data_IF_913754359026
#
_entry.id   IF_913754359026
#
_cell.length_a   1.000
_cell.length_b   1.000
_cell.length_c   1.000
_cell.angle_alpha   90.00
_cell.angle_beta   90.00
_cell.angle_gamma   90.00
#
_symmetry.space_group_name_H-M   'P 1'
#
loop_
_entity.id
_entity.type
_entity.pdbx_description
1 polymer ?
#
# COMPACT_ATOMS: atom_id res chain seq x y z
N UNK A 1 -88.32 60.07 -33.67
CA UNK A 1 -87.97 61.43 -34.88
C UNK A 1 -87.43 60.70 -35.79
N UNK A 2 -87.31 60.66 -36.66
CA UNK A 2 -87.47 60.81 -38.73
C UNK A 2 -85.89 60.81 -38.77
N UNK A 3 -85.55 59.55 -39.73
CA UNK A 3 -85.45 59.69 -40.96
C UNK A 3 -83.58 59.88 -41.24
N UNK A 4 -83.71 60.04 -42.62
CA UNK A 4 -84.18 59.06 -43.72
C UNK A 4 -82.37 58.39 -44.74
N UNK A 5 -82.77 57.41 -45.10
CA UNK A 5 -82.47 57.11 -46.63
C UNK A 5 -81.44 57.84 -47.68
N UNK A 6 -80.69 56.63 -47.71
CA UNK A 6 -81.02 56.74 -49.39
C UNK A 6 -80.00 55.48 -49.85
N UNK A 7 -80.14 54.49 -50.68
CA UNK A 7 -79.80 53.48 -51.57
C UNK A 7 -78.41 54.27 -52.55
N UNK A 8 -77.56 53.24 -53.08
CA UNK A 8 -76.97 53.44 -54.05
C UNK A 8 -76.55 52.34 -54.42
N UNK A 9 -76.74 51.48 -55.64
CA UNK A 9 -76.08 50.15 -55.80
C UNK A 9 -74.92 50.90 -56.92
N UNK A 10 -73.87 49.52 -57.02
CA UNK A 10 -73.25 49.43 -58.44
C UNK A 10 -72.60 48.50 -58.43
N UNK A 11 -72.42 47.02 -58.83
CA UNK A 11 -71.92 46.26 -59.81
C UNK A 11 -69.98 45.98 -59.68
N UNK A 12 -70.27 44.90 -59.28
CA UNK A 12 -69.07 43.83 -60.04
C UNK A 12 -67.76 44.01 -60.03
N UNK A 13 -67.23 43.00 -59.50
CA UNK A 13 -66.14 42.52 -60.23
C UNK A 13 -65.56 41.30 -59.14
N UNK A 14 -65.73 39.74 -59.58
CA UNK A 14 -65.23 38.54 -59.08
C UNK A 14 -63.54 38.63 -59.54
N UNK A 15 -62.82 38.23 -58.46
CA UNK A 15 -61.61 38.22 -58.41
C UNK A 15 -61.36 36.73 -57.74
N UNK A 16 -60.93 35.74 -58.69
CA UNK A 16 -60.91 34.45 -57.84
C UNK A 16 -59.70 34.72 -57.08
N UNK A 17 -59.19 34.41 -56.13
CA UNK A 17 -58.28 34.25 -55.12
C UNK A 17 -57.66 32.85 -54.98
N UNK A 18 -57.01 31.81 -55.62
CA UNK A 18 -56.97 30.81 -55.18
C UNK A 18 -55.85 30.88 -54.13
N UNK A 19 -56.20 30.58 -53.18
CA UNK A 19 -54.96 30.31 -51.73
C UNK A 19 -54.27 28.67 -51.98
N UNK A 20 -53.29 29.09 -52.87
CA UNK A 20 -51.81 27.66 -52.68
C UNK A 20 -51.45 28.01 -51.30
N UNK A 21 -51.87 26.97 -50.88
CA UNK A 21 -51.41 26.17 -49.20
C UNK A 21 -49.67 25.75 -49.90
N UNK A 22 -49.03 26.25 -49.40
CA UNK A 22 -47.70 25.59 -49.69
C UNK A 22 -47.82 24.66 -48.43
N UNK A 23 -46.87 23.66 -49.08
CA UNK A 23 -46.27 22.52 -47.46
C UNK A 23 -45.81 23.06 -46.93
N UNK A 24 -45.91 23.12 -45.77
CA UNK A 24 -44.82 23.58 -44.52
C UNK A 24 -44.00 22.20 -44.28
N UNK A 25 -42.50 22.55 -44.64
CA UNK A 25 -41.97 21.82 -44.30
C UNK A 25 -41.46 21.79 -42.79
N UNK A 26 -41.65 20.25 -42.69
CA UNK A 26 -41.45 20.14 -41.23
C UNK A 26 -40.13 19.78 -40.65
N UNK A 27 -39.51 20.93 -39.58
CA UNK A 27 -38.17 21.29 -39.41
C UNK A 27 -37.94 19.63 -38.66
N UNK A 28 -36.57 18.95 -38.79
CA UNK A 28 -36.48 17.92 -38.34
C UNK A 28 -36.08 18.26 -36.63
N UNK A 29 -36.43 17.37 -35.72
CA UNK A 29 -35.69 17.71 -34.17
C UNK A 29 -34.80 17.85 -34.19
N UNK A 30 -34.64 19.11 -33.52
CA UNK A 30 -32.92 19.51 -32.97
C UNK A 30 -32.32 18.32 -32.17
N UNK A 31 -31.81 17.36 -32.34
CA UNK A 31 -30.83 17.13 -31.54
C UNK A 31 -30.68 17.52 -30.42
N UNK A 32 -31.50 17.82 -29.26
CA UNK A 32 -30.70 18.35 -27.80
C UNK A 32 -29.35 17.87 -27.61
N UNK A 33 -28.15 18.87 -27.73
CA UNK A 33 -26.68 18.69 -27.72
C UNK A 33 -27.24 18.85 -25.63
N UNK A 34 -27.01 17.25 -25.45
CA UNK A 34 -26.80 17.51 -24.03
C UNK A 34 -25.47 18.20 -24.00
N UNK A 35 -24.97 19.42 -23.05
CA UNK A 35 -23.69 19.96 -22.56
C UNK A 35 -22.78 18.71 -22.17
N UNK A 36 -21.95 18.86 -23.15
CA UNK A 36 -20.89 18.10 -22.55
C UNK A 36 -20.39 17.76 -20.76
N UNK A 37 -20.59 16.63 -20.57
CA UNK A 37 -20.36 16.35 -19.15
C UNK A 37 -19.08 17.29 -18.70
N UNK A 38 -18.62 18.62 -17.82
CA UNK A 38 -17.23 18.97 -17.69
C UNK A 38 -16.37 17.36 -17.51
N UNK A 39 -15.45 17.55 -17.99
CA UNK A 39 -14.26 16.63 -18.44
C UNK A 39 -13.74 16.75 -16.86
N UNK A 40 -13.84 16.17 -16.09
CA UNK A 40 -13.55 15.88 -14.78
C UNK A 40 -11.50 15.92 -14.90
N UNK A 41 -11.09 17.44 -14.51
CA UNK A 41 -10.06 17.66 -14.37
C UNK A 41 -9.05 16.78 -13.77
N UNK A 42 -7.54 16.38 -13.93
CA UNK A 42 -6.94 15.77 -13.05
C UNK A 42 -6.61 16.38 -11.80
N UNK A 43 -6.15 16.42 -10.87
CA UNK A 43 -5.87 16.53 -9.56
C UNK A 43 -4.12 16.43 -9.63
N UNK A 44 -3.73 17.71 -9.06
CA UNK A 44 -1.84 17.18 -9.50
C UNK A 44 -1.63 18.12 -8.12
N UNK A 45 -0.84 17.76 -7.41
CA UNK A 45 -0.34 17.89 -5.84
C UNK A 45 1.27 17.41 -5.79
N UNK A 46 2.16 18.33 -6.27
CA UNK A 46 3.29 17.91 -5.88
C UNK A 46 4.50 16.97 -6.82
N UNK A 47 4.08 15.53 -6.70
CA UNK A 47 4.78 14.40 -7.26
C UNK A 47 3.74 13.51 -7.90
N UNK A 48 2.51 14.13 -7.30
CA UNK A 48 1.35 13.06 -7.76
C UNK A 48 0.66 13.64 -8.71
N UNK A 49 0.07 12.96 -9.51
CA UNK A 49 -1.28 13.49 -10.46
C UNK A 49 -2.21 12.02 -10.05
N UNK A 50 -3.49 12.94 -10.28
CA UNK A 50 -4.61 11.66 -10.18
C UNK A 50 -5.78 11.56 -11.81
N UNK A 51 -6.05 10.73 -12.10
CA UNK A 51 -6.48 11.30 -13.20
C UNK A 51 -7.99 10.36 -12.97
N UNK A 52 -9.19 10.84 -13.37
CA UNK A 52 -10.72 10.30 -13.23
C UNK A 52 -10.32 9.14 -14.04
N UNK A 53 -11.03 7.82 -13.44
CA UNK A 53 -11.19 6.70 -14.21
C UNK A 53 -12.58 6.06 -14.06
N UNK A 54 -13.04 5.38 -14.57
CA UNK A 54 -14.14 4.37 -14.36
C UNK A 54 -13.69 2.65 -14.10
N UNK A 55 -14.65 1.81 -13.20
CA UNK A 55 -14.14 0.81 -12.64
C UNK A 55 -14.49 -0.73 -13.80
N UNK A 56 -14.75 0.27 -15.30
CA UNK A 56 -14.97 -0.93 -16.59
C UNK A 56 -13.76 -0.20 -17.05
N UNK A 57 -13.02 0.82 -16.75
CA UNK A 57 -11.45 0.56 -17.47
C UNK A 57 -10.53 -0.16 -16.50
N UNK A 58 -10.87 -0.74 -15.56
CA UNK A 58 -9.95 -1.69 -14.62
C UNK A 58 -9.66 -2.58 -15.24
N UNK A 59 -8.38 -3.20 -15.67
CA UNK A 59 -7.98 -4.50 -15.98
C UNK A 59 -8.92 -5.86 -15.12
N UNK A 60 -9.08 -7.06 -15.23
CA UNK A 60 -9.89 -7.77 -15.27
C UNK A 60 -9.47 -8.38 -14.02
N UNK A 61 -9.98 -8.19 -12.92
CA UNK A 61 -10.34 -8.38 -11.43
C UNK A 61 -11.31 -9.65 -11.33
N UNK A 62 -11.20 -10.46 -10.13
CA UNK A 62 -11.83 -11.70 -9.74
C UNK A 62 -12.70 -11.00 -8.78
N UNK A 63 -13.53 -11.51 -8.08
CA UNK A 63 -14.91 -11.34 -7.40
C UNK A 63 -14.71 -11.73 -6.21
N UNK A 64 -13.49 -12.99 -5.95
CA UNK A 64 -13.02 -13.61 -4.76
C UNK A 64 -11.85 -12.91 -3.76
N UNK A 65 -11.22 -11.45 -5.21
CA UNK A 65 -10.51 -10.72 -4.88
C UNK A 65 -10.43 -9.18 -4.06
N UNK A 66 -12.30 -8.89 -4.26
CA UNK A 66 -12.88 -7.90 -4.32
C UNK A 66 -13.11 -7.96 -2.70
N UNK A 67 -14.22 -9.50 -2.57
CA UNK A 67 -14.57 -9.66 -1.23
C UNK A 67 -13.21 -10.03 -0.02
N UNK A 68 -11.91 -10.08 -0.44
CA UNK A 68 -10.88 -9.93 0.20
C UNK A 68 -10.34 -8.80 0.54
N UNK A 69 -10.69 -8.30 -0.06
CA UNK A 69 -10.63 -6.22 0.07
C UNK A 69 -11.67 -5.90 0.72
N UNK A 70 -12.76 -5.78 0.35
CA UNK A 70 -13.89 -5.81 1.42
C UNK A 70 -13.72 -6.21 2.96
N UNK A 71 -13.03 -7.30 3.02
CA UNK A 71 -12.39 -8.25 4.26
C UNK A 71 -11.57 -6.94 5.22
N UNK A 72 -10.41 -6.91 4.53
CA UNK A 72 -9.50 -5.85 4.70
C UNK A 72 -9.68 -4.37 4.80
N UNK A 73 -10.58 -3.94 4.29
CA UNK A 73 -11.22 -3.02 4.37
C UNK A 73 -11.92 -2.59 5.98
N UNK A 74 -13.34 -3.54 5.81
CA UNK A 74 -13.75 -4.10 7.08
C UNK A 74 -12.66 -3.58 8.57
N UNK A 75 -11.67 -4.66 8.55
CA UNK A 75 -10.70 -4.97 9.73
C UNK A 75 -10.22 -3.55 9.81
N UNK A 76 -9.49 -2.10 8.93
CA UNK A 76 -9.15 -1.36 8.58
C UNK A 76 -10.36 -0.47 9.79
N UNK A 77 -11.49 -0.83 8.93
CA UNK A 77 -12.72 0.47 9.81
C UNK A 77 -12.97 0.39 11.37
N UNK A 78 -11.98 -0.86 11.94
CA UNK A 78 -11.78 -0.58 13.34
C UNK A 78 -11.49 0.25 14.18
N UNK A 79 -10.04 0.83 12.91
CA UNK A 79 -9.46 1.87 13.84
C UNK A 79 -9.97 3.75 13.16
N UNK A 80 -10.68 3.42 12.05
CA UNK A 80 -10.72 4.61 11.02
C UNK A 80 -12.12 5.12 10.93
N UNK A 81 -13.42 4.14 11.51
CA UNK A 81 -14.42 4.79 11.67
C UNK A 81 -14.95 6.02 12.15
N UNK A 82 -14.56 6.17 13.20
CA UNK A 82 -14.43 7.69 13.84
C UNK A 82 -13.98 8.73 12.74
N UNK A 83 -12.86 8.94 11.85
CA UNK A 83 -12.98 9.83 10.91
C UNK A 83 -13.95 9.98 9.84
N UNK A 84 -14.41 11.58 9.75
CA UNK A 84 -15.31 12.21 8.96
C UNK A 84 -15.10 11.61 7.71
N UNK A 85 -13.71 10.97 7.33
CA UNK A 85 -13.31 11.37 5.39
C UNK A 85 -13.86 9.22 5.55
N UNK A 86 -14.18 8.41 6.25
CA UNK A 86 -14.11 6.84 6.24
C UNK A 86 -15.51 6.41 6.89
N UNK A 87 -16.08 7.19 8.05
CA UNK A 87 -17.30 6.96 8.64
C UNK A 87 -18.74 6.08 7.98
N UNK A 88 -18.72 7.16 6.58
CA UNK A 88 -20.35 6.47 5.90
C UNK A 88 -19.61 5.34 5.31
N UNK A 89 -18.54 4.92 4.60
CA UNK A 89 -17.87 3.85 3.64
C UNK A 89 -18.17 2.44 4.92
N UNK A 90 -17.39 3.26 5.88
CA UNK A 90 -17.65 1.97 7.13
C UNK A 90 -18.81 1.54 7.68
N UNK A 91 -19.50 2.65 7.59
CA UNK A 91 -20.68 1.71 8.02
C UNK A 91 -21.29 1.03 6.86
N UNK A 92 -21.54 1.57 5.70
CA UNK A 92 -21.70 0.42 4.53
C UNK A 92 -21.04 -0.74 4.20
N UNK A 93 -19.65 -0.38 4.66
CA UNK A 93 -19.12 -2.11 4.91
C UNK A 93 -19.47 -3.14 5.58
N UNK A 94 -20.24 -2.75 7.01
CA UNK A 94 -20.60 -3.61 8.11
C UNK A 94 -21.80 -4.78 7.72
N UNK A 95 -21.64 -5.45 7.51
CA UNK A 95 -22.83 -6.10 7.24
C UNK A 95 -22.96 -6.57 5.73
N UNK A 96 -22.23 -6.35 5.06
CA UNK A 96 -22.53 -6.64 3.53
C UNK A 96 -22.27 -7.83 3.01
N UNK A 97 -23.51 -8.17 2.24
CA UNK A 97 -23.60 -9.62 2.49
C UNK A 97 -22.27 -10.26 1.03
N UNK A 98 -22.24 -11.43 1.06
CA UNK A 98 -21.53 -11.95 0.26
C UNK A 98 -21.47 -12.14 -1.22
N UNK A 99 -20.83 -11.41 -1.98
CA UNK A 99 -21.25 -11.68 -3.59
C UNK A 99 -21.17 -10.05 -3.92
N UNK A 100 -21.08 -9.34 -2.78
CA UNK A 100 -21.49 -8.07 -3.01
C UNK A 100 -20.65 -6.79 -3.21
N UNK A 101 -19.48 -7.08 -2.59
CA UNK A 101 -17.39 -6.08 -2.78
C UNK A 101 -18.05 -5.37 -4.03
N UNK A 102 -17.54 -6.20 -4.88
CA UNK A 102 -17.45 -5.44 -5.89
C UNK A 102 -18.64 -4.07 -6.17
N UNK A 103 -19.61 -4.37 -5.76
CA UNK A 103 -20.68 -3.22 -5.82
C UNK A 103 -20.46 -2.32 -4.64
N UNK A 104 -20.23 -3.13 -3.67
CA UNK A 104 -19.45 -2.10 -2.08
C UNK A 104 -18.96 -0.82 -2.48
N UNK A 105 -17.23 -1.18 -3.19
CA UNK A 105 -16.34 -0.39 -3.58
C UNK A 105 -16.97 0.81 -4.90
N UNK A 106 -17.45 0.32 -5.78
CA UNK A 106 -18.49 0.94 -6.62
C UNK A 106 -19.27 1.91 -6.15
N UNK A 107 -20.29 1.46 -5.47
CA UNK A 107 -21.12 2.60 -4.56
C UNK A 107 -20.68 3.58 -3.55
N UNK A 108 -19.56 3.64 -3.13
CA UNK A 108 -19.32 4.16 -1.81
C UNK A 108 -18.02 5.19 -2.65
N UNK A 109 -16.94 4.82 -3.73
CA UNK A 109 -15.50 5.19 -4.07
C UNK A 109 -15.84 5.86 -5.71
N UNK A 110 -14.95 6.76 -5.42
CA UNK A 110 -14.63 7.33 -7.33
C UNK A 110 -13.43 6.89 -7.38
N UNK A 111 -13.18 6.34 -8.74
CA UNK A 111 -11.73 5.59 -8.91
C UNK A 111 -10.55 6.60 -9.72
N UNK A 112 -9.69 6.99 -9.29
CA UNK A 112 -9.13 7.79 -9.99
C UNK A 112 -7.74 7.16 -9.99
N UNK A 113 -6.94 6.88 -11.23
CA UNK A 113 -5.85 6.55 -12.03
C UNK A 113 -4.20 7.10 -11.04
N UNK A 114 -3.10 7.11 -10.41
CA UNK A 114 -2.34 7.10 -10.40
C UNK A 114 -1.75 7.54 -11.02
N UNK A 115 -0.57 8.61 -11.45
CA UNK A 115 0.75 8.88 -11.97
C UNK A 115 1.78 9.56 -10.75
N UNK A 116 3.13 9.07 -11.09
CA UNK A 116 4.09 9.77 -10.25
C UNK A 116 5.18 10.57 -11.42
N UNK A 117 5.05 11.93 -10.71
CA UNK A 117 6.60 12.46 -11.31
C UNK A 117 8.22 11.65 -11.16
N UNK A 118 8.33 11.62 -12.39
CA UNK A 118 9.45 10.71 -12.61
C UNK A 118 10.86 11.92 -12.33
N UNK A 119 11.40 11.69 -11.69
CA UNK A 119 12.77 12.78 -11.21
C UNK A 119 13.70 13.03 -11.64
N UNK A 120 13.94 12.28 -13.06
CA UNK A 120 14.70 12.53 -14.20
C UNK A 120 14.38 13.05 -15.10
N UNK A 121 13.01 12.81 -15.87
CA UNK A 121 12.25 13.08 -16.80
C UNK A 121 11.66 14.28 -16.55
N UNK A 122 11.21 14.59 -14.97
CA UNK A 122 10.42 15.80 -14.60
C UNK A 122 8.72 15.04 -15.11
N UNK A 123 8.44 14.15 -15.99
CA UNK A 123 7.04 13.80 -16.86
C UNK A 123 6.15 12.95 -15.83
N UNK A 124 5.02 12.60 -16.05
CA UNK A 124 4.35 12.25 -15.37
C UNK A 124 4.35 11.07 -15.59
N UNK A 125 4.43 9.49 -14.75
CA UNK A 125 4.96 7.99 -14.99
C UNK A 125 3.32 7.19 -14.51
N UNK A 126 2.81 6.67 -14.90
CA UNK A 126 1.72 5.47 -14.53
C UNK A 126 2.12 4.38 -13.95
N UNK A 127 3.45 4.22 -13.85
CA UNK A 127 4.28 2.75 -13.82
C UNK A 127 4.94 2.92 -12.68
N UNK A 128 5.15 2.20 -11.02
CA UNK A 128 5.95 1.81 -10.39
C UNK A 128 6.48 0.40 -10.02
N UNK A 129 7.03 0.39 -8.68
CA UNK A 129 7.63 -0.74 -8.55
C UNK A 129 6.56 -1.36 -7.54
N UNK A 130 5.96 -2.95 -7.69
CA UNK A 130 5.45 -3.05 -6.35
C UNK A 130 6.37 -4.68 -6.04
N UNK A 131 6.75 -5.06 -4.78
CA UNK A 131 7.42 -6.37 -4.40
C UNK A 131 6.75 -7.08 -3.51
N UNK A 132 6.77 -7.67 -2.86
CA UNK A 132 6.12 -9.05 -1.94
C UNK A 132 6.70 -9.39 -0.81
N UNK A 133 6.22 -9.20 0.23
CA UNK A 133 6.07 -9.59 2.03
C UNK A 133 5.41 -10.87 2.05
N UNK A 134 5.87 -11.30 3.46
CA UNK A 134 5.18 -12.34 3.64
C UNK A 134 5.51 -12.42 5.48
N UNK A 135 4.41 -13.30 6.34
CA UNK A 135 4.96 -13.51 7.52
C UNK A 135 5.68 -15.00 7.97
N UNK A 136 6.36 -14.90 7.71
CA UNK A 136 7.42 -15.98 7.92
C UNK A 136 7.42 -17.02 9.36
N UNK A 137 7.65 -18.31 8.98
CA UNK A 137 7.47 -19.06 10.16
C UNK A 137 8.95 -19.71 10.67
N UNK A 138 9.39 -19.28 11.69
CA UNK A 138 10.67 -19.75 12.40
C UNK A 138 10.78 -20.79 13.05
N UNK A 139 11.74 -21.33 13.55
CA UNK A 139 12.28 -22.54 14.49
C UNK A 139 12.97 -21.48 15.45
N UNK A 140 12.35 -21.96 16.82
CA UNK A 140 13.41 -21.27 18.12
C UNK A 140 13.08 -22.02 19.41
N UNK A 141 13.63 -21.64 20.13
CA UNK A 141 13.64 -21.79 21.83
C UNK A 141 13.97 -20.63 22.33
N UNK A 142 13.28 -20.86 23.53
CA UNK A 142 13.28 -19.59 24.82
C UNK A 142 15.00 -19.83 25.43
N UNK A 143 15.56 -20.99 25.48
CA UNK A 143 16.89 -21.12 26.13
C UNK A 143 17.65 -21.85 24.81
N UNK A 144 19.27 -20.93 24.94
CA UNK A 144 19.93 -21.36 24.18
C UNK A 144 20.68 -22.57 23.91
N UNK A 145 20.48 -23.51 22.96
CA UNK A 145 21.09 -24.35 23.11
C UNK A 145 20.98 -25.47 21.83
N UNK A 146 21.51 -26.42 21.85
CA UNK A 146 21.86 -27.38 20.48
C UNK A 146 21.91 -25.94 18.83
N UNK A 147 20.79 -26.81 17.98
CA UNK A 147 21.05 -25.42 16.99
C UNK A 147 20.67 -23.93 17.13
N UNK A 148 19.92 -23.94 18.29
CA UNK A 148 19.18 -22.80 18.82
C UNK A 148 20.23 -21.67 19.02
N UNK A 149 20.91 -20.79 18.42
CA UNK A 149 21.64 -19.57 18.70
C UNK A 149 21.61 -18.64 18.51
N UNK A 150 21.24 -18.04 17.88
CA UNK A 150 20.81 -16.73 16.91
C UNK A 150 19.92 -16.21 17.83
N UNK A 151 19.99 -15.30 18.63
CA UNK A 151 18.86 -14.23 19.30
C UNK A 151 18.32 -13.17 18.59
N UNK A 152 16.97 -13.45 18.60
CA UNK A 152 16.10 -12.69 18.44
C UNK A 152 15.62 -11.24 19.59
N UNK A 153 15.92 -10.31 19.59
CA UNK A 153 16.15 -9.67 20.53
C UNK A 153 14.65 -8.40 20.44
N UNK A 154 14.09 -8.01 22.09
CA UNK A 154 13.25 -7.12 22.64
C UNK A 154 14.35 -6.08 22.46
N UNK A 155 13.38 -4.87 22.60
CA UNK A 155 14.03 -3.24 22.29
C UNK A 155 14.83 -3.37 24.05
N UNK A 156 15.94 -3.26 23.30
CA UNK A 156 17.48 -2.79 24.81
C UNK A 156 16.75 -1.10 25.06
N UNK A 157 17.01 -1.71 27.02
CA UNK A 157 16.74 -0.16 27.53
C UNK A 157 17.08 0.64 27.35
N UNK A 158 18.76 0.82 26.93
CA UNK A 158 19.54 1.90 26.33
C UNK A 158 19.06 2.64 24.97
N UNK A 159 17.85 1.75 24.39
CA UNK A 159 17.69 2.33 23.26
C UNK A 159 16.81 3.58 23.46
N UNK A 160 17.05 4.90 22.87
CA UNK A 160 16.47 5.94 22.97
C UNK A 160 16.37 6.55 21.35
N UNK A 161 14.78 6.61 21.66
CA UNK A 161 14.29 8.14 20.21
C UNK A 161 14.31 9.45 20.52
N UNK A 162 14.55 10.03 19.41
CA UNK A 162 15.12 11.22 19.23
C UNK A 162 13.70 11.43 18.55
N UNK A 163 13.31 12.68 19.09
CA UNK A 163 12.05 13.40 18.80
C UNK A 163 12.56 15.11 18.91
N UNK A 164 12.67 15.52 18.31
CA UNK A 164 13.26 17.09 17.51
C UNK A 164 12.25 17.49 16.54
N UNK A 165 11.66 17.25 16.22
CA UNK A 165 10.73 17.83 14.82
C UNK A 165 9.96 19.08 14.95
N UNK A 166 9.72 19.29 16.46
CA UNK A 166 8.66 20.66 16.63
C UNK A 166 9.87 22.02 17.20
N UNK A 167 10.82 21.68 16.95
CA UNK A 167 11.63 22.42 17.18
C UNK A 167 12.98 22.82 16.04
N UNK A 168 13.23 21.50 15.54
CA UNK A 168 14.07 21.28 13.90
C UNK A 168 12.92 20.56 12.92
N UNK A 169 11.78 21.08 12.21
CA UNK A 169 11.49 20.78 11.09
C UNK A 169 11.78 19.97 10.16
N UNK A 170 13.23 19.59 9.47
CA UNK A 170 13.75 19.16 8.77
C UNK A 170 13.85 17.40 9.41
N UNK A 171 14.31 17.24 10.10
CA UNK A 171 13.67 15.98 11.13
C UNK A 171 12.23 15.20 11.22
N UNK A 172 11.30 15.81 10.98
CA UNK A 172 9.93 15.21 10.90
C UNK A 172 10.28 14.07 9.88
N UNK A 173 9.81 13.11 10.48
CA UNK A 173 9.82 11.44 10.05
C UNK A 173 10.83 10.57 9.88
N UNK A 174 11.95 11.65 9.92
CA UNK A 174 13.18 10.63 10.49
C UNK A 174 12.73 9.71 11.98
N UNK A 175 13.28 8.41 11.40
CA UNK A 175 13.27 7.34 12.86
C UNK A 175 14.78 7.89 13.54
N UNK A 176 15.18 8.37 14.35
CA UNK A 176 16.46 9.08 14.71
C UNK A 176 16.08 8.04 15.82
N UNK A 177 17.31 7.19 16.32
CA UNK A 177 17.58 6.72 17.52
C UNK A 177 19.26 6.49 17.88
N UNK A 178 19.57 6.72 19.25
CA UNK A 178 20.72 6.75 19.99
C UNK A 178 21.01 5.97 21.07
N UNK A 179 22.03 6.14 21.69
CA UNK A 179 21.90 5.90 23.35
C UNK A 179 23.21 7.09 24.18
N UNK A 180 22.96 6.98 25.25
CA UNK A 180 23.64 7.90 25.90
C UNK A 180 25.01 7.49 26.24
N UNK A 181 26.21 8.36 25.88
CA UNK A 181 27.34 8.04 26.37
C UNK A 181 28.33 9.23 27.05
N UNK A 182 27.89 9.13 28.30
CA UNK A 182 28.01 10.15 29.49
C UNK A 182 27.17 11.31 28.93
N UNK A 183 26.93 12.10 28.86
CA UNK A 183 26.52 12.79 28.88
C UNK A 183 25.94 13.92 26.92
N UNK A 184 26.30 12.44 26.44
CA UNK A 184 26.11 12.82 24.76
C UNK A 184 25.19 11.65 24.27
N UNK A 185 24.47 12.16 23.54
CA UNK A 185 23.45 11.53 22.65
C UNK A 185 24.30 10.88 21.18
N UNK A 186 24.75 9.51 21.26
CA UNK A 186 25.63 9.04 19.91
C UNK A 186 24.48 8.41 19.19
N UNK A 187 24.78 8.01 17.78
CA UNK A 187 23.96 6.84 17.11
C UNK A 187 24.06 5.53 17.96
N UNK A 188 23.08 4.46 17.84
CA UNK A 188 22.63 3.37 18.61
C UNK A 188 23.77 2.44 17.83
N UNK A 189 24.00 1.38 17.96
CA UNK A 189 24.89 0.15 17.80
C UNK A 189 24.60 -0.18 17.05
N UNK A 190 25.40 -0.21 15.43
CA UNK A 190 25.31 -1.16 14.13
C UNK A 190 24.84 -2.70 14.37
N UNK A 191 24.72 -3.33 13.59
CA UNK A 191 24.38 -4.54 13.87
C UNK A 191 25.71 -5.62 14.34
N UNK A 192 26.74 -5.06 14.02
CA UNK A 192 28.02 -5.65 13.99
C UNK A 192 28.16 -5.40 15.70
N UNK A 193 28.02 -4.15 15.92
CA UNK A 193 28.17 -3.75 17.58
C UNK A 193 27.42 -4.52 18.49
N UNK A 194 25.88 -4.76 17.66
CA UNK A 194 24.75 -5.18 18.66
C UNK A 194 24.83 -6.90 18.83
N UNK A 195 25.54 -7.46 18.28
CA UNK A 195 25.88 -9.34 17.97
C UNK A 195 27.19 -9.15 18.90
N UNK A 196 27.51 -7.90 18.90
CA UNK A 196 28.82 -8.13 20.25
C UNK A 196 27.99 -7.87 21.86
N UNK A 197 26.82 -7.45 21.75
CA UNK A 197 27.02 -7.29 23.45
C UNK A 197 26.07 -8.14 24.52
N UNK A 198 26.80 -8.83 25.02
CA UNK A 198 26.21 -10.29 26.42
C UNK A 198 25.76 -9.39 27.32
N UNK A 199 25.18 -7.86 27.32
CA UNK A 199 24.40 -7.86 28.42
C UNK A 199 23.06 -7.77 27.34
N UNK A 200 22.83 -7.65 25.99
CA UNK A 200 21.23 -8.05 25.45
C UNK A 200 20.85 -9.29 25.54
N UNK A 201 22.11 -10.13 25.45
CA UNK A 201 21.70 -11.87 25.84
C UNK A 201 21.47 -11.93 26.39
N UNK A 202 21.55 -11.48 27.82
CA UNK A 202 20.83 -11.65 28.83
C UNK A 202 19.75 -11.15 29.98
N UNK A 203 19.16 -9.89 28.92
CA UNK A 203 18.16 -9.03 29.18
C UNK A 203 17.38 -9.14 28.59
N UNK A 204 17.36 -9.19 27.29
CA UNK A 204 16.44 -8.36 25.76
C UNK A 204 16.08 -9.96 25.04
N UNK A 205 16.76 -10.76 25.36
CA UNK A 205 16.49 -12.26 23.96
C UNK A 205 15.20 -12.62 24.32
N UNK A 206 14.05 -12.48 23.24
CA UNK A 206 12.80 -13.11 23.07
C UNK A 206 12.73 -14.83 23.06
N UNK A 207 13.76 -15.17 21.88
CA UNK A 207 14.07 -16.50 21.74
C UNK A 207 15.31 -16.68 20.98
N UNK A 208 15.50 -17.97 20.53
CA UNK A 208 16.75 -18.54 20.25
C UNK A 208 16.56 -19.16 18.69
N UNK A 209 16.33 -18.42 17.31
CA UNK A 209 16.54 -18.89 16.27
C UNK A 209 17.46 -20.43 16.02
N UNK A 210 17.07 -21.38 15.04
CA UNK A 210 17.92 -21.95 14.43
C UNK A 210 18.77 -21.78 13.21
N UNK A 211 18.24 -21.04 12.98
CA UNK A 211 19.35 -20.13 11.27
C UNK A 211 19.77 -18.56 11.53
N UNK A 212 20.25 -18.09 11.68
CA UNK A 212 20.82 -16.77 11.61
C UNK A 212 20.23 -16.17 9.97
N UNK A 213 20.04 -16.61 9.12
CA UNK A 213 19.71 -15.64 7.85
C UNK A 213 17.95 -15.77 7.55
N UNK A 214 17.26 -16.51 8.48
CA UNK A 214 15.75 -16.65 8.40
C UNK A 214 15.63 -15.66 9.56
N UNK A 215 16.31 -15.74 10.45
CA UNK A 215 16.40 -14.64 11.74
C UNK A 215 16.92 -13.18 11.16
N UNK A 216 17.89 -12.87 10.41
CA UNK A 216 17.91 -11.85 9.31
C UNK A 216 16.55 -11.66 8.67
N UNK A 217 16.31 -12.33 7.44
CA UNK A 217 14.97 -12.17 6.84
C UNK A 217 13.79 -12.53 7.49
N UNK A 218 13.44 -12.28 8.93
CA UNK A 218 12.42 -12.51 10.06
C UNK A 218 12.58 -10.32 9.99
N UNK A 219 13.84 -9.86 10.12
CA UNK A 219 14.25 -8.27 10.52
C UNK A 219 13.70 -7.54 9.29
N UNK A 220 13.57 -8.04 8.09
CA UNK A 220 13.40 -7.72 6.76
C UNK A 220 11.43 -7.82 6.51
N UNK A 221 10.96 -8.97 7.29
CA UNK A 221 9.47 -8.86 7.33
C UNK A 221 8.93 -8.27 8.22
N UNK A 222 9.37 -7.86 9.46
CA UNK A 222 9.09 -7.07 11.30
C UNK A 222 7.88 -7.66 11.41
N UNK A 223 7.80 -9.16 10.93
CA UNK A 223 7.00 -9.57 11.83
C UNK A 223 7.23 -11.44 11.52
N UNK A 224 6.54 -12.58 12.62
CA UNK A 224 6.72 -13.63 12.35
C UNK A 224 6.55 -14.81 13.62
N UNK A 225 5.96 -15.60 13.14
CA UNK A 225 5.66 -16.86 13.78
C UNK A 225 6.71 -17.69 14.38
N UNK A 226 6.88 -18.30 15.42
CA UNK A 226 7.99 -18.66 15.91
C UNK A 226 7.21 -19.77 16.34
N UNK A 227 7.94 -21.02 16.09
CA UNK A 227 7.45 -22.38 16.41
C UNK A 227 8.99 -22.69 17.47
N UNK A 228 7.99 -23.09 18.41
CA UNK A 228 9.34 -23.35 19.74
C UNK A 228 9.43 -24.67 19.97
N UNK A 229 10.59 -25.24 20.61
CA UNK A 229 10.87 -26.38 20.25
C UNK A 229 10.38 -26.90 21.43
N UNK A 230 9.55 -26.61 21.83
CA UNK A 230 8.38 -27.28 23.24
C UNK A 230 6.78 -27.31 22.26
N UNK A 231 6.91 -26.83 21.20
CA UNK A 231 5.45 -27.10 20.34
C UNK A 231 4.82 -25.85 20.52
N UNK A 232 5.22 -25.28 21.32
CA UNK A 232 4.14 -23.90 20.94
C UNK A 232 4.33 -22.95 20.08
N UNK A 233 3.66 -22.27 19.70
CA UNK A 233 3.21 -20.83 19.08
C UNK A 233 3.43 -19.72 19.62
N UNK A 234 4.41 -19.21 18.81
CA UNK A 234 4.75 -17.52 18.97
C UNK A 234 4.72 -16.44 18.44
N UNK A 235 3.80 -15.16 18.26
CA UNK A 235 3.98 -14.21 17.38
C UNK A 235 4.77 -13.25 17.76
N UNK A 236 5.76 -12.79 16.94
CA UNK A 236 6.55 -11.41 17.41
C UNK A 236 6.19 -10.58 16.16
N UNK A 237 6.45 -9.26 16.48
CA UNK A 237 6.05 -8.17 15.46
C UNK A 237 7.21 -6.89 15.87
N UNK A 238 7.46 -6.15 14.91
CA UNK A 238 8.20 -5.09 15.23
C UNK A 238 8.06 -4.09 16.33
N UNK A 239 9.17 -3.75 16.90
CA UNK A 239 8.70 -3.31 18.11
C UNK A 239 9.76 -1.68 17.93
N UNK A 240 10.86 -1.41 17.25
CA UNK A 240 11.53 -0.55 17.02
C UNK A 240 12.98 -0.98 16.13
N UNK A 241 13.63 -0.09 15.86
CA UNK A 241 15.15 -0.19 15.53
C UNK A 241 15.72 0.63 15.74
N UNK A 242 17.33 -0.02 14.98
CA UNK A 242 18.38 0.80 15.53
C UNK A 242 19.01 1.91 14.96
N UNK A 243 18.23 2.82 14.12
CA UNK A 243 17.89 3.73 13.47
C UNK A 243 18.95 4.13 12.61
N UNK A 244 19.83 3.09 11.99
CA UNK A 244 21.02 2.68 11.02
C UNK A 244 20.16 2.72 9.94
N UNK A 245 20.56 2.86 8.45
CA UNK A 245 19.72 2.84 7.47
C UNK A 245 20.19 1.81 6.64
N UNK A 246 18.89 1.13 5.97
CA UNK A 246 18.75 -0.17 5.68
C UNK A 246 19.96 0.28 4.20
N UNK A 247 20.86 -1.15 4.23
CA UNK A 247 21.80 -1.27 3.26
C UNK A 247 21.35 -2.77 2.88
N UNK A 248 20.97 -3.06 1.60
CA UNK A 248 20.46 -4.32 0.86
C UNK A 248 21.34 -5.17 0.79
N UNK A 249 21.45 -6.58 0.88
CA UNK A 249 22.29 -7.75 1.04
C UNK A 249 22.47 -8.05 -0.61
N UNK A 250 21.05 -8.18 -1.40
CA UNK A 250 21.56 -7.91 -3.08
C UNK A 250 22.43 -7.19 -3.11
N UNK A 251 22.67 -5.70 -3.29
CA UNK A 251 23.26 -4.92 -3.54
C UNK A 251 24.68 -5.40 -3.28
N UNK A 252 24.84 -5.64 -1.97
CA UNK A 252 26.06 -6.20 -1.47
C UNK A 252 26.82 -6.93 -2.46
N UNK A 253 25.86 -8.50 -2.71
CA UNK A 253 26.44 -8.89 -3.68
C UNK A 253 26.94 -9.16 -4.68
N UNK A 254 25.61 -8.03 -5.65
CA UNK A 254 26.32 -7.36 -6.53
C UNK A 254 27.59 -7.29 -6.78
N UNK A 255 28.01 -5.96 -5.82
CA UNK A 255 29.57 -5.66 -5.15
C UNK A 255 30.39 -6.43 -5.10
N UNK A 256 30.21 -7.26 -4.12
CA UNK A 256 31.41 -8.10 -3.66
C UNK A 256 31.64 -9.99 -4.31
N UNK A 257 30.66 -10.20 -4.59
CA UNK A 257 30.43 -11.87 -5.06
C UNK A 257 30.50 -11.70 -6.77
N UNK A 258 29.93 -11.02 -7.79
CA UNK A 258 29.96 -10.82 -9.13
C UNK A 258 28.42 -11.07 -9.43
N UNK A 259 27.70 -11.10 -8.70
CA UNK A 259 26.16 -11.76 -9.28
C UNK A 259 25.49 -10.23 -9.80
N UNK A 260 24.39 -10.62 -10.89
CA UNK A 260 23.72 -9.58 -11.85
C UNK A 260 22.59 -9.50 -10.88
N UNK A 261 21.79 -8.08 -11.09
CA UNK A 261 20.78 -7.46 -10.66
C UNK A 261 19.35 -8.74 -10.94
N UNK A 262 19.89 -9.00 -12.08
CA UNK A 262 18.52 -9.96 -12.31
C UNK A 262 18.56 -11.59 -12.13
N UNK A 263 19.69 -11.58 -11.18
CA UNK A 263 19.30 -13.00 -10.30
C UNK A 263 19.24 -13.09 -9.30
N UNK A 264 19.28 -11.59 -8.49
CA UNK A 264 18.95 -11.02 -7.25
C UNK A 264 17.39 -11.56 -6.50
N UNK A 265 17.23 -12.56 -6.08
CA UNK A 265 16.45 -13.06 -5.20
C UNK A 265 16.57 -13.84 -3.47
N UNK A 266 15.57 -13.66 -3.19
CA UNK A 266 15.85 -14.16 -1.04
C UNK A 266 16.20 -15.54 -1.98
N UNK A 267 15.88 -16.33 -2.52
CA UNK A 267 16.02 -17.55 -2.39
C UNK A 267 17.59 -17.78 -2.86
N UNK A 268 17.98 -16.74 -4.01
CA UNK A 268 19.36 -16.41 -4.34
C UNK A 268 20.28 -16.58 -3.20
N UNK A 269 19.85 -14.94 -2.48
CA UNK A 269 20.70 -14.44 -1.12
C UNK A 269 21.06 -15.86 -0.22
N UNK A 270 20.09 -16.60 -0.21
CA UNK A 270 19.96 -17.79 0.71
C UNK A 270 20.78 -19.23 0.25
N UNK A 271 20.86 -19.14 -1.23
CA UNK A 271 21.48 -20.21 -1.59
C UNK A 271 23.03 -19.42 -1.31
N UNK A 272 23.38 -18.77 -1.97
CA UNK A 272 24.23 -17.83 -1.61
C UNK A 272 25.61 -18.21 -0.20
N UNK A 273 24.67 -17.91 0.94
CA UNK A 273 25.08 -18.03 1.93
C UNK A 273 25.49 -19.71 2.29
N UNK A 274 24.63 -20.84 1.90
CA UNK A 274 24.67 -21.77 2.41
C UNK A 274 26.37 -22.35 1.56
N UNK A 275 26.51 -21.80 0.19
CA UNK A 275 27.73 -22.00 -0.59
C UNK A 275 28.85 -21.60 -0.53
N UNK A 276 28.89 -20.21 0.81
CA UNK A 276 29.77 -19.32 1.54
C UNK A 276 29.51 -19.41 2.73
N UNK A 277 29.78 -20.31 3.36
CA UNK A 277 29.31 -20.47 5.31
C UNK A 277 30.38 -19.33 5.96
N UNK A 278 31.59 -19.29 5.70
CA UNK A 278 32.46 -18.38 6.04
C UNK A 278 32.42 -17.07 5.49
N UNK A 279 31.79 -16.58 4.81
CA UNK A 279 31.23 -15.26 4.81
C UNK A 279 30.13 -14.58 4.90
N UNK A 280 29.18 -15.81 5.79
CA UNK A 280 27.44 -15.32 5.82
C UNK A 280 27.85 -14.47 6.82
N UNK A 281 28.20 -14.31 7.85
CA UNK A 281 28.54 -12.94 8.99
C UNK A 281 28.95 -11.56 8.07
N UNK A 282 29.86 -11.57 7.50
CA UNK A 282 30.02 -10.54 6.29
C UNK A 282 29.17 -10.23 5.54
N UNK A 283 28.39 -10.81 5.02
CA UNK A 283 26.92 -10.41 4.21
C UNK A 283 26.03 -10.13 5.32
N UNK A 284 25.70 -10.27 6.48
CA UNK A 284 24.92 -10.23 7.08
C UNK A 284 24.72 -9.00 8.06
N UNK A 285 26.15 -8.36 8.23
CA UNK A 285 27.07 -7.18 8.82
C UNK A 285 26.70 -6.13 7.36
N UNK A 286 26.73 -6.57 6.36
CA UNK A 286 26.59 -5.23 5.01
C UNK A 286 25.29 -4.33 5.09
N UNK A 287 24.06 -4.97 6.28
CA UNK A 287 23.07 -4.21 7.03
C UNK A 287 23.50 -3.91 8.05
N UNK A 288 23.65 -2.41 8.63
CA UNK A 288 23.91 -1.93 9.71
C UNK A 288 22.19 -1.78 10.46
N UNK A 289 21.19 -1.50 9.56
CA UNK A 289 20.00 -1.68 10.23
C UNK A 289 19.85 -3.22 11.05
N UNK A 290 18.82 -3.01 12.77
CA UNK A 290 18.46 -3.85 13.15
C UNK A 290 17.23 -3.67 13.53
N UNK A 291 16.32 -4.24 13.68
CA UNK A 291 15.36 -4.64 14.02
C UNK A 291 14.89 -5.28 15.53
N UNK A 292 14.38 -4.62 16.49
CA UNK A 292 13.74 -5.53 17.95
C UNK A 292 12.11 -5.54 17.52
N UNK A 293 11.98 -6.49 17.90
CA UNK A 293 10.94 -7.46 18.17
C UNK A 293 10.03 -7.13 19.47
N UNK A 294 8.79 -6.74 19.81
CA UNK A 294 8.37 -7.38 20.99
C UNK A 294 7.13 -9.00 20.54
N UNK A 295 6.95 -9.56 21.96
CA UNK A 295 5.60 -10.91 21.47
C UNK A 295 4.37 -9.89 21.14
N UNK A 296 3.83 -11.08 20.54
CA UNK A 296 1.81 -10.08 20.52
C UNK A 296 1.34 -11.23 20.60
N UNK A 297 0.24 -11.09 21.59
CA UNK A 297 -0.77 -11.36 22.18
C UNK A 297 -2.05 -11.11 22.03
N UNK A 298 -3.44 -11.62 22.03
CA UNK A 298 -4.31 -11.92 21.79
C UNK A 298 -4.47 -11.67 20.00
N UNK A 299 -4.40 -12.45 19.34
CA UNK A 299 -4.88 -12.93 17.94
C UNK A 299 -4.49 -14.22 17.65
N UNK A 300 -6.00 -14.30 16.62
CA UNK A 300 -6.18 -16.13 16.31
C UNK A 300 -5.06 -16.57 15.83
N UNK A 301 -4.75 -17.69 15.39
CA UNK A 301 -3.70 -18.01 14.19
C UNK A 301 -4.21 -17.86 12.83
N UNK A 302 -5.21 -17.66 12.64
CA UNK A 302 -5.76 -17.70 11.11
C UNK A 302 -5.84 -15.62 10.98
N UNK A 303 -5.31 -15.05 11.87
CA UNK A 303 -5.21 -14.01 12.02
C UNK A 303 -3.82 -13.53 11.54
N UNK A 304 -3.53 -12.27 10.06
CA UNK A 304 -2.23 -11.93 9.67
C UNK A 304 -1.30 -10.78 10.45
N UNK A 305 -0.55 -10.86 10.42
CA UNK A 305 0.21 -9.69 11.31
C UNK A 305 -0.06 -8.48 11.19
N UNK A 306 0.08 -7.75 12.73
CA UNK A 306 -0.80 -6.21 12.91
C UNK A 306 0.75 -5.38 11.81
N UNK A 307 -0.36 -4.72 10.70
CA UNK A 307 0.71 -4.05 10.43
C UNK A 307 0.78 -2.26 10.87
N UNK A 308 1.12 -1.69 9.82
CA UNK A 308 0.99 -0.26 10.30
C UNK A 308 0.23 0.78 10.96
N UNK A 309 -1.25 0.46 10.37
CA UNK A 309 -2.44 0.49 10.91
C UNK A 309 -2.92 0.25 11.92
N UNK A 310 -1.71 -0.33 12.96
CA UNK A 310 -2.54 -0.98 14.14
C UNK A 310 -3.76 -2.67 13.68
N UNK A 311 -3.96 -2.76 12.71
CA UNK A 311 -4.83 -3.51 12.50
C UNK A 311 -4.11 -5.07 11.58
N UNK A 312 -5.06 -6.50 11.79
CA UNK A 312 -4.67 -7.64 10.99
C UNK A 312 -4.58 -7.43 9.62
N UNK A 313 -3.26 -7.93 9.23
CA UNK A 313 -2.95 -7.96 7.80
C UNK A 313 -4.01 -9.04 6.80
N UNK A 314 -4.90 -8.69 5.88
CA UNK A 314 -5.53 -9.53 5.18
C UNK A 314 -4.23 -9.91 3.72
N UNK A 315 -4.01 -11.93 3.84
CA UNK A 315 -3.53 -12.21 3.11
C UNK A 315 -3.66 -11.90 1.68
N UNK A 316 -3.36 -11.39 0.73
CA UNK A 316 -3.88 -10.95 -0.66
C UNK A 316 -4.72 -9.75 -1.08
N UNK A 317 -4.65 -8.91 -0.19
CA UNK A 317 -5.22 -7.94 0.17
C UNK A 317 -4.94 -6.64 0.79
N UNK A 318 -4.31 -6.82 1.34
CA UNK A 318 -3.11 -5.85 1.89
C UNK A 318 -1.66 -5.35 1.35
N UNK A 319 -1.65 -4.20 1.61
CA UNK A 319 -0.60 -3.84 0.74
C UNK A 319 0.58 -2.49 1.63
N UNK A 320 1.81 -2.30 1.98
CA UNK A 320 2.67 -1.62 2.69
C UNK A 320 2.51 -0.09 1.26
N UNK A 321 2.82 1.15 1.76
CA UNK A 321 2.81 2.16 1.38
C UNK A 321 3.40 3.30 1.89
N UNK A 322 3.87 4.25 0.96
CA UNK A 322 4.85 5.03 1.29
C UNK A 322 4.16 6.23 2.21
N UNK A 323 4.10 6.19 3.84
CA UNK A 323 3.16 7.66 4.28
C UNK A 323 3.11 8.77 4.38
N UNK A 324 4.38 9.10 3.70
CA UNK A 324 4.97 10.51 2.88
C UNK A 324 3.47 11.06 1.78
N UNK A 325 2.93 10.34 1.03
CA UNK A 325 2.01 10.04 0.31
C UNK A 325 0.89 9.66 0.89
N UNK A 326 0.62 8.71 1.26
CA UNK A 326 -0.95 7.64 1.29
C UNK A 326 -0.86 7.99 2.51
N UNK A 327 -2.54 7.66 3.10
CA UNK A 327 -3.43 7.40 4.59
C UNK A 327 -2.89 6.29 4.52
N UNK A 328 -2.79 5.21 5.70
CA UNK A 328 -3.33 4.19 5.86
C UNK A 328 -4.90 3.77 6.04
N UNK A 329 -5.48 2.76 5.33
CA UNK A 329 -6.47 2.45 5.19
C UNK A 329 -7.36 2.57 3.68
N UNK A 330 -6.42 3.68 3.08
CA UNK A 330 -7.00 4.09 1.61
C UNK A 330 -7.31 2.42 1.11
N UNK A 331 -7.59 2.38 0.27
CA UNK A 331 -8.12 1.42 -1.04
C UNK A 331 -7.49 1.53 -2.01
N UNK A 332 -7.20 0.81 -2.99
CA UNK A 332 -5.84 1.07 -4.32
C UNK A 332 -7.24 -0.25 -4.81
N UNK A 333 -6.86 -0.26 -6.42
CA UNK A 333 -6.80 -1.12 -7.42
C UNK A 333 -5.78 -1.14 -8.01
N UNK A 334 -4.76 -2.77 -8.03
CA UNK A 334 -3.47 -2.54 -8.35
C UNK A 334 -2.88 -3.36 -9.49
N UNK A 335 -2.65 -3.23 -10.80
CA UNK A 335 -2.23 -4.04 -11.56
C UNK A 335 -0.63 -4.36 -11.43
N UNK A 336 -0.09 -5.57 -11.38
CA UNK A 336 0.98 -5.87 -11.12
C UNK A 336 1.68 -6.89 -12.53
N UNK A 337 2.48 -6.66 -13.09
CA UNK A 337 3.28 -7.54 -14.31
C UNK A 337 4.78 -7.80 -14.41
N UNK A 338 5.25 -8.96 -14.36
CA UNK A 338 6.69 -8.96 -14.71
C UNK A 338 6.85 -10.20 -15.31
N UNK A 339 8.11 -10.37 -15.94
CA UNK A 339 8.34 -11.33 -16.92
C UNK A 339 9.12 -12.72 -16.07
N UNK A 340 9.76 -12.73 -15.34
CA UNK A 340 10.70 -13.37 -14.50
C UNK A 340 10.68 -12.91 -13.28
N UNK A 341 10.63 -14.38 -12.28
CA UNK A 341 8.95 -15.74 -12.94
C UNK A 341 8.28 -14.66 -13.88
N UNK A 342 7.61 -15.01 -14.45
CA UNK A 342 6.08 -14.76 -15.33
C UNK A 342 5.28 -14.85 -13.72
N UNK A 343 4.48 -13.27 -13.56
CA UNK A 343 3.59 -12.91 -12.86
C UNK A 343 2.92 -11.90 -13.41
N UNK A 344 1.18 -11.84 -13.43
CA UNK A 344 0.47 -11.23 -13.49
C UNK A 344 -0.72 -10.95 -12.83
N UNK A 345 -1.09 -9.64 -12.28
CA UNK A 345 -2.50 -9.68 -11.75
C UNK A 345 -2.79 -8.67 -11.42
N UNK A 346 -4.49 -8.59 -11.12
CA UNK A 346 -5.41 -6.96 -11.09
C UNK A 346 -5.65 -6.82 -9.41
N UNK A 347 -5.74 -6.36 -8.85
CA UNK A 347 -6.27 -7.24 -7.41
C UNK A 347 -6.72 -5.54 -6.51
N UNK A 348 -8.15 -5.45 -6.32
CA UNK A 348 -8.28 -4.46 -5.49
C UNK A 348 -7.39 -4.92 -3.63
N UNK A 349 -7.12 -3.54 -2.81
CA UNK A 349 -6.09 -3.52 -1.72
C UNK A 349 -6.18 -3.02 -1.06
N UNK A 350 -5.83 -2.46 0.31
CA UNK A 350 -5.70 -2.15 1.15
C UNK A 350 -4.47 -1.10 1.35
N UNK A 351 -4.13 -0.52 1.95
CA UNK A 351 -2.96 -0.07 2.80
C UNK A 351 -3.02 0.11 3.82
N UNK A 352 -2.56 -1.31 4.42
CA UNK A 352 -3.07 -1.64 6.13
C UNK A 352 -1.05 -1.48 6.56
N UNK A 353 0.07 -0.96 5.48
CA UNK A 353 1.38 -1.16 6.26
C UNK A 353 2.33 -0.47 5.80
N UNK A 354 3.79 -0.20 6.35
CA UNK A 354 4.45 1.12 5.71
C UNK A 354 5.86 -0.11 5.95
N UNK A 355 6.67 0.38 4.96
CA UNK A 355 8.22 -0.04 5.35
C UNK A 355 9.22 1.00 4.87
N UNK A 356 10.26 0.21 5.58
CA UNK A 356 11.58 1.52 5.54
C UNK A 356 12.34 1.76 4.08
N UNK A 357 11.96 0.77 3.31
CA UNK A 357 12.36 0.63 1.90
C UNK A 357 11.50 1.02 1.14
N UNK A 358 9.91 1.31 1.18
CA UNK A 358 8.90 1.57 0.53
C UNK A 358 8.58 3.01 0.63
N UNK A 359 9.64 3.34 -0.66
CA UNK A 359 9.30 5.24 -0.48
C UNK A 359 8.78 5.26 -2.18
N UNK A 360 8.14 6.06 -2.58
CA UNK A 360 7.82 6.70 -3.61
C UNK A 360 5.74 6.77 -3.48
N UNK A 361 5.26 7.15 -4.63
CA UNK A 361 3.95 7.44 -4.65
C UNK A 361 3.28 6.08 -5.32
N UNK A 362 4.29 5.56 -6.75
CA UNK A 362 3.79 4.28 -6.87
C UNK A 362 4.50 2.96 -6.36
N UNK A 363 4.83 3.26 -5.09
CA UNK A 363 5.63 1.91 -4.28
C UNK A 363 4.90 1.43 -3.11
N UNK A 364 4.74 -0.16 -3.67
CA UNK A 364 4.16 -1.02 -2.99
C UNK A 364 4.81 -2.41 -2.51
N UNK A 365 4.34 -2.84 -1.41
CA UNK A 365 4.76 -4.25 -1.12
C UNK A 365 3.55 -4.78 -0.47
N UNK A 366 3.33 -6.18 -1.31
CA UNK A 366 2.44 -6.64 -1.49
C UNK A 366 2.38 -7.99 -0.19
N UNK A 367 1.26 -8.11 0.30
CA UNK A 367 1.30 -8.85 1.39
C UNK A 367 0.71 -10.56 0.80
N UNK A 368 2.11 -11.30 0.71
CA UNK A 368 1.36 -12.45 -0.02
C UNK A 368 0.92 -13.82 0.88
N UNK A 369 1.02 -13.01 2.57
CA UNK A 369 0.23 -14.25 3.61
C UNK A 369 1.55 -15.15 4.11
N UNK A 370 1.06 -16.59 4.90
CA UNK A 370 1.85 -16.85 5.17
C UNK A 370 2.97 -17.75 5.25
N UNK A 371 3.77 -18.02 5.61
CA UNK A 371 4.90 -19.02 5.42
C UNK A 371 5.35 -19.40 3.55
N UNK A 372 5.83 -20.54 3.67
CA UNK A 372 6.55 -20.95 2.61
C UNK A 372 5.94 -20.63 1.10
N UNK A 373 5.07 -20.83 0.90
CA UNK A 373 4.14 -20.37 -0.35
C UNK A 373 4.50 -19.00 -0.69
N UNK A 374 3.72 -18.20 0.59
CA UNK A 374 3.68 -17.08 0.35
C UNK A 374 5.36 -16.34 -0.04
N UNK A 375 6.26 -16.96 1.01
CA UNK A 375 8.01 -16.54 0.92
C UNK A 375 8.23 -16.70 -0.29
N UNK A 376 7.85 -18.12 -1.06
CA UNK A 376 8.32 -18.28 -2.37
C UNK A 376 7.98 -17.33 -3.96
N UNK A 377 7.13 -16.57 -3.55
CA UNK A 377 6.26 -15.68 -3.98
C UNK A 377 6.49 -14.10 -4.15
N UNK A 378 6.66 -13.90 -2.82
CA UNK A 378 7.08 -12.63 -2.32
C UNK A 378 8.24 -12.77 -2.97
N UNK A 379 9.20 -13.14 -2.25
CA UNK A 379 11.09 -13.87 -2.72
C UNK A 379 10.89 -13.06 -3.97
N UNK A 380 10.20 -13.58 -4.70
CA UNK A 380 10.79 -13.70 -6.12
C UNK A 380 9.86 -12.34 -6.60
N UNK A 381 8.68 -11.93 -6.15
CA UNK A 381 8.09 -10.25 -6.89
C UNK A 381 8.76 -9.29 -6.68
N UNK A 382 9.00 -8.78 -8.32
CA UNK A 382 9.98 -7.47 -9.00
C UNK A 382 9.05 -7.14 -9.70
N UNK A 383 7.99 -6.40 -9.55
CA UNK A 383 6.55 -6.16 -11.08
C UNK A 383 6.49 -4.62 -11.26
N UNK A 384 6.41 -4.37 -12.01
CA UNK A 384 5.98 -3.22 -12.67
C UNK A 384 4.59 -3.14 -12.23
N UNK A 385 4.11 -1.54 -11.29
CA UNK A 385 2.52 -1.77 -10.93
C UNK A 385 2.07 -0.45 -11.66
N UNK A 386 0.34 -0.92 -11.90
CA UNK A 386 0.00 0.34 -12.61
C UNK A 386 -1.39 1.04 -10.89
N UNK A 387 -1.72 1.37 -10.52
CA UNK A 387 -2.84 1.54 -9.03
C UNK A 387 -3.58 2.96 -9.80
N UNK A 388 -4.80 2.38 -9.29
CA UNK A 388 -5.44 3.38 -9.17
C UNK A 388 -5.95 3.82 -7.75
N UNK A 389 -5.95 4.55 -7.18
CA UNK A 389 -6.59 5.10 -5.82
C UNK A 389 -8.34 5.15 -5.64
N UNK A 390 -8.88 4.92 -4.63
CA UNK A 390 -10.53 5.20 -4.69
C UNK A 390 -10.54 6.30 -3.60
N UNK A 391 -10.95 7.44 -3.81
CA UNK A 391 -11.69 8.28 -3.33
C UNK A 391 -13.13 8.43 -2.56
N UNK A 392 -13.38 8.49 -1.19
CA UNK A 392 -14.72 8.08 -0.82
C UNK A 392 -15.45 9.20 -1.75
N UNK A 393 -17.22 9.02 -2.54
CA UNK A 393 -17.25 9.55 -2.72
C UNK A 393 -17.83 11.01 -2.13
N UNK A 394 -18.00 12.07 -2.98
CA UNK A 394 -18.46 13.75 -2.42
C UNK A 394 -16.90 14.01 -1.33
N UNK A 395 -15.72 13.78 -1.46
CA UNK A 395 -14.46 14.18 -1.12
C UNK A 395 -13.57 14.12 -2.37
N UNK A 396 -12.76 15.45 -2.14
CA UNK A 396 -11.82 15.92 -2.55
C UNK A 396 -10.98 14.47 -3.04
N UNK A 397 -10.38 14.16 -3.85
CA UNK A 397 -8.99 13.47 -4.01
C UNK A 397 -7.82 13.45 -3.08
N UNK A 398 -7.52 15.30 -2.70
CA UNK A 398 -6.76 15.35 -1.66
C UNK A 398 -6.59 14.85 -0.59
N UNK A 399 -7.84 14.26 -0.36
CA UNK A 399 -8.58 13.56 1.50
C UNK A 399 -7.50 12.26 1.57
N UNK A 400 -6.69 11.21 0.51
CA UNK A 400 -6.70 10.24 0.43
C UNK A 400 -5.10 10.44 0.72
N UNK A 401 -4.05 11.55 0.74
CA UNK A 401 -3.01 11.74 0.93
C UNK A 401 -3.10 12.17 2.49
N UNK A 402 -1.50 11.77 3.21
CA UNK A 402 -0.72 11.54 4.12
C UNK A 402 -0.80 13.09 4.91
N UNK A 403 -0.04 13.89 4.22
CA UNK A 403 -0.13 15.75 4.31
C UNK A 403 -0.59 16.40 2.80
N UNK A 404 -0.99 17.57 3.27
CA UNK A 404 -1.13 18.37 2.49
C UNK A 404 -0.23 18.51 1.41
N UNK A 405 -0.25 18.27 0.65
CA UNK A 405 1.35 18.21 -0.73
C UNK A 405 1.28 19.37 -1.23
#
# INVERSE_FOLDING_TARGET
>A
MINWRLTLALAGSLLLFGCSTAPQQETPPQKETVPPTPESQDFVAGDVRLSPSQFADLPATRDEDWEQALKAFQVSCTTMQHHSLWREACRNAQGMPQGLARAFFEGNFELWKVSAKDSQSGFFIDKGLMTGYFEPILRASRVRHGIYQYPIYGVPDDLITVELDSIHPQLKGLRLRGKLQGRKLVPYDDRKGIASRKDLEKKHVICWADDPVEAFFLQIQGSGRVLLDNGSLLRIGYADQNGHPYRSLGAWLIENAGLTRDEMSMQRIKQWVRDNPQRRQELLNANPNFVFFAERTGYSDDQGPVGAQGVPLTPLASVAVDRRYWKLGVPFVTAASQSMPAMQFARPVIAQDTGGAIKGVLRFDYFWGLGNEAGNRAGSQKSDVSAWVMVPKGHSPAAVFSQRL
#
